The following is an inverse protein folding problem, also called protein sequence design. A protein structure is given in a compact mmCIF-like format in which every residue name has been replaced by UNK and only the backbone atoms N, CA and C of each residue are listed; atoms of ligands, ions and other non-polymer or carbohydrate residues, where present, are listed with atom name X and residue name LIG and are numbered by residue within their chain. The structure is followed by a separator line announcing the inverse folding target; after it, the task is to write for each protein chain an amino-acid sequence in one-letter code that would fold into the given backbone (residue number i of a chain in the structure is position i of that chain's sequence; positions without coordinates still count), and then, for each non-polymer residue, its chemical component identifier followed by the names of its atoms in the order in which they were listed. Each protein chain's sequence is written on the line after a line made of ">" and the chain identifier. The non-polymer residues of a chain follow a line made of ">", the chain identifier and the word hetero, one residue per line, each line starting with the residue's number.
data_IF_087184695059
#
_entry.id   IF_087184695059
#
_cell.length_a   1.000
_cell.length_b   1.000
_cell.length_c   1.000
_cell.angle_alpha   90.00
_cell.angle_beta   90.00
_cell.angle_gamma   90.00
#
_symmetry.space_group_name_H-M   'P 1'
#
loop_
_entity.id
_entity.type
_entity.pdbx_description
1 polymer ?
#
# COMPACT_ATOMS: atom_id res chain seq x y z
N UNK A 1 10.96 22.45 -46.34
CA UNK A 1 11.67 21.95 -45.01
C UNK A 1 10.47 22.41 -43.63
N UNK A 2 9.41 22.26 -43.92
CA UNK A 2 8.26 22.64 -42.93
C UNK A 2 7.74 21.54 -42.28
N UNK A 3 7.99 20.07 -42.53
CA UNK A 3 7.50 19.22 -41.85
C UNK A 3 7.58 18.53 -40.81
N UNK A 4 9.39 18.87 -40.85
CA UNK A 4 10.30 17.94 -40.04
C UNK A 4 10.12 18.53 -38.69
N UNK A 5 9.55 20.17 -38.73
CA UNK A 5 9.76 20.74 -37.31
C UNK A 5 8.26 20.15 -35.97
N UNK A 6 7.13 20.23 -36.75
CA UNK A 6 6.32 19.68 -36.31
C UNK A 6 5.61 18.32 -36.20
N UNK A 7 6.62 17.44 -36.28
CA UNK A 7 6.44 15.85 -36.04
C UNK A 7 7.28 16.00 -34.50
N UNK A 8 8.72 16.70 -34.35
CA UNK A 8 9.59 16.77 -33.10
C UNK A 8 8.93 17.29 -32.32
N UNK A 9 8.28 17.74 -31.94
CA UNK A 9 7.18 18.71 -31.12
C UNK A 9 5.70 18.15 -30.97
N UNK A 10 5.37 17.46 -31.79
CA UNK A 10 4.34 16.82 -31.21
C UNK A 10 4.60 15.12 -30.74
N UNK A 11 5.66 14.73 -30.75
CA UNK A 11 6.64 13.56 -29.98
C UNK A 11 7.03 13.99 -28.79
N UNK A 12 7.42 15.19 -28.96
CA UNK A 12 7.65 15.60 -27.17
C UNK A 12 6.77 16.06 -26.33
N UNK A 13 5.68 16.66 -26.87
CA UNK A 13 4.62 16.95 -25.66
C UNK A 13 3.60 15.58 -25.47
N UNK A 14 3.82 14.69 -26.48
CA UNK A 14 3.33 13.38 -26.13
C UNK A 14 3.66 12.51 -24.84
N UNK A 15 5.59 12.43 -25.09
CA UNK A 15 5.76 12.08 -24.23
C UNK A 15 6.17 12.71 -22.70
N UNK A 16 5.84 14.38 -22.98
CA UNK A 16 5.95 15.33 -21.86
C UNK A 16 4.39 14.28 -21.15
N UNK A 17 3.35 14.24 -21.92
CA UNK A 17 1.98 14.16 -21.31
C UNK A 17 1.87 12.51 -20.52
N UNK A 18 2.53 11.48 -21.10
CA UNK A 18 2.78 10.46 -20.32
C UNK A 18 3.56 10.40 -19.39
N UNK A 19 4.32 11.08 -18.99
CA UNK A 19 5.87 10.83 -17.56
C UNK A 19 4.57 11.81 -16.89
N UNK A 20 4.01 12.92 -17.15
CA UNK A 20 3.02 13.81 -16.38
C UNK A 20 1.62 12.75 -16.01
N UNK A 21 1.66 11.91 -16.70
CA UNK A 21 0.67 10.63 -16.36
C UNK A 21 0.75 9.13 -15.55
N UNK A 22 2.23 9.43 -15.66
CA UNK A 22 2.45 8.61 -15.05
C UNK A 22 2.80 8.53 -13.59
N UNK A 23 3.68 9.62 -13.37
CA UNK A 23 3.96 10.47 -11.93
C UNK A 23 2.48 10.27 -11.56
N UNK A 24 1.17 11.01 -11.98
CA UNK A 24 0.12 11.30 -11.24
C UNK A 24 -0.47 10.03 -10.85
N UNK A 25 -0.88 8.75 -11.75
CA UNK A 25 -0.74 7.63 -11.03
C UNK A 25 0.23 6.99 -9.69
N UNK A 26 1.29 7.08 -10.09
CA UNK A 26 1.81 6.51 -8.89
C UNK A 26 2.16 7.23 -7.96
N UNK A 27 1.95 9.18 -7.62
CA UNK A 27 0.97 9.49 -6.77
C UNK A 27 0.34 9.22 -5.87
N UNK A 28 -1.18 9.18 -6.60
CA UNK A 28 -2.31 8.37 -6.40
C UNK A 28 -2.27 6.91 -5.84
N UNK A 29 -1.61 6.13 -6.52
CA UNK A 29 -1.76 5.01 -5.80
C UNK A 29 -0.67 4.74 -4.62
N UNK A 30 0.35 5.57 -4.26
CA UNK A 30 0.95 5.32 -2.63
C UNK A 30 0.28 6.34 -2.09
N UNK A 31 -0.24 7.07 -2.46
CA UNK A 31 -1.62 7.85 -1.31
C UNK A 31 -2.52 7.12 -0.29
N UNK A 32 -3.13 6.08 -2.00
CA UNK A 32 -4.43 5.14 -1.47
C UNK A 32 -3.68 4.33 -0.52
N UNK A 33 -2.53 3.45 -0.86
CA UNK A 33 -1.71 2.71 -0.12
C UNK A 33 -1.68 3.03 1.55
N UNK A 34 -1.27 4.22 1.90
CA UNK A 34 -1.01 4.68 2.65
C UNK A 34 -2.32 5.26 3.71
N UNK A 35 -3.29 5.55 2.93
CA UNK A 35 -4.76 5.17 3.63
C UNK A 35 -4.89 3.99 4.01
N UNK A 36 -4.98 2.70 2.94
CA UNK A 36 -4.72 1.79 3.87
C UNK A 36 -4.19 1.03 4.89
N UNK A 37 -2.87 1.23 5.20
CA UNK A 37 -2.05 1.58 6.29
C UNK A 37 -2.93 1.89 7.22
N UNK A 38 -3.01 2.73 7.34
CA UNK A 38 -4.24 4.09 8.16
C UNK A 38 -5.45 3.33 8.88
N UNK A 39 -6.06 2.80 7.87
CA UNK A 39 -7.29 1.96 8.00
C UNK A 39 -7.14 0.72 8.63
N UNK A 40 -6.11 -0.01 8.42
CA UNK A 40 -5.40 -0.76 9.14
C UNK A 40 -4.90 -0.27 10.31
N UNK A 41 -4.01 0.18 10.50
CA UNK A 41 -3.72 1.03 11.84
C UNK A 41 -4.75 1.10 12.83
N UNK A 42 -6.01 1.87 12.53
CA UNK A 42 -7.17 1.74 13.29
C UNK A 42 -8.19 0.91 13.31
N UNK A 43 -8.05 -0.19 12.42
CA UNK A 43 -8.75 -1.27 13.51
C UNK A 43 -8.31 -2.37 13.97
N UNK A 44 -6.17 -2.47 14.39
CA UNK A 44 -5.81 -2.74 14.89
C UNK A 44 -6.03 -2.02 16.29
N UNK A 45 -6.06 -0.77 16.44
CA UNK A 45 -6.74 -0.06 17.95
C UNK A 45 -7.59 -0.57 18.38
N UNK A 46 -8.77 -0.64 17.40
CA UNK A 46 -10.31 -0.99 18.13
C UNK A 46 -10.02 -2.35 17.70
N UNK A 47 -9.02 -3.33 18.27
CA UNK A 47 -8.88 -4.65 18.51
C UNK A 47 -9.93 -5.46 17.83
N UNK A 48 -10.16 -5.19 16.27
CA UNK A 48 -10.89 -5.81 15.42
C UNK A 48 -10.17 -7.39 15.06
N UNK A 49 -10.61 -7.99 15.21
CA UNK A 49 -9.84 -9.26 14.52
C UNK A 49 -10.62 -9.70 12.71
N UNK A 50 -11.13 -8.91 12.27
CA UNK A 50 -11.45 -8.74 10.61
C UNK A 50 -11.59 -7.79 9.82
N UNK A 51 -11.75 -7.78 9.10
CA UNK A 51 -11.64 -6.35 8.14
C UNK A 51 -10.51 -5.64 7.77
N UNK A 52 -9.50 -6.19 8.32
CA UNK A 52 -8.50 -5.11 8.18
C UNK A 52 -8.22 -5.42 5.83
N UNK A 53 -8.00 -4.51 5.40
CA UNK A 53 -7.36 -4.47 3.62
C UNK A 53 -5.86 -5.61 4.42
N UNK A 54 -6.35 -6.57 3.87
CA UNK A 54 -5.09 -7.13 2.95
C UNK A 54 -4.87 -5.93 1.74
N UNK A 55 -3.96 -5.51 1.34
CA UNK A 55 -3.47 -4.29 0.80
C UNK A 55 -3.44 -5.24 -1.25
N UNK A 56 -4.10 -5.76 -1.28
CA UNK A 56 -4.47 -6.61 -2.35
C UNK A 56 -5.29 -5.64 -3.51
N UNK A 57 -5.39 -3.89 -3.44
CA UNK A 57 -5.01 -3.23 -4.36
C UNK A 57 -3.57 -3.52 -4.33
N UNK A 58 -2.92 -3.23 -6.04
CA UNK A 58 -3.42 -3.54 -7.20
C UNK A 58 -3.20 -3.81 -8.16
N UNK A 59 -3.83 -3.98 -9.30
CA UNK A 59 -3.24 -4.86 -10.66
C UNK A 59 -2.21 -4.55 -10.67
N UNK A 60 -1.56 -5.53 -11.51
CA UNK A 60 -0.19 -5.56 -11.82
C UNK A 60 0.76 -4.30 -12.40
N UNK A 61 0.21 -3.39 -12.72
CA UNK A 61 0.22 -2.10 -13.51
C UNK A 61 0.75 -0.80 -11.70
N UNK A 62 -0.15 -1.09 -10.91
CA UNK A 62 0.06 -0.88 -9.70
C UNK A 62 1.74 -0.84 -8.71
N UNK A 63 1.30 -2.38 -8.80
CA UNK A 63 2.02 -3.07 -7.89
C UNK A 63 3.93 -2.49 -8.55
N UNK A 64 3.74 -2.42 -10.01
CA UNK A 64 5.29 -1.62 -9.97
C UNK A 64 5.96 -0.27 -9.78
N UNK A 65 5.05 0.37 -8.80
CA UNK A 65 5.17 1.80 -7.85
C UNK A 65 5.52 1.09 -6.32
N UNK A 66 5.49 -0.14 -5.93
CA UNK A 66 6.08 -0.62 -4.70
C UNK A 66 7.46 -0.63 -4.97
N UNK A 67 7.82 -1.33 -6.39
CA UNK A 67 9.48 -1.26 -6.46
C UNK A 67 10.18 0.10 -6.50
N UNK A 68 9.60 0.92 -6.51
CA UNK A 68 10.34 2.15 -6.31
C UNK A 68 10.48 3.40 -4.60
N UNK A 69 9.83 2.14 -3.91
CA UNK A 69 9.82 2.34 -2.56
C UNK A 69 11.33 1.79 -2.29
N UNK A 70 11.70 2.56 -0.72
CA UNK A 70 13.00 1.96 -0.16
C UNK A 70 12.98 0.08 0.32
N UNK A 71 13.60 -0.42 -0.26
CA UNK A 71 13.56 -2.16 0.10
C UNK A 71 13.01 -2.38 1.29
N UNK A 72 13.94 -1.80 2.28
CA UNK A 72 13.15 -1.61 4.02
C UNK A 72 11.55 -1.63 4.03
N UNK A 73 11.23 -0.70 3.59
CA UNK A 73 9.48 0.00 3.83
C UNK A 73 9.06 -1.04 2.72
N UNK A 74 9.12 -1.56 1.61
CA UNK A 74 8.28 -2.04 0.62
C UNK A 74 8.30 -3.57 1.40
N UNK A 75 9.35 -4.47 2.13
CA UNK A 75 9.22 -5.58 2.93
C UNK A 75 8.80 -5.52 4.31
N UNK A 76 8.59 -4.15 4.68
CA UNK A 76 7.52 -4.22 6.27
C UNK A 76 6.19 -3.88 5.51
N UNK A 77 6.35 -2.84 4.29
CA UNK A 77 4.63 -3.46 3.99
C UNK A 77 3.96 -4.74 3.82
N UNK A 78 5.21 -5.37 2.89
CA UNK A 78 4.62 -7.18 2.66
C UNK A 78 4.46 -7.45 4.10
N UNK A 79 4.91 -7.32 5.11
CA UNK A 79 4.87 -7.98 6.41
C UNK A 79 3.35 -7.72 7.21
N UNK A 80 3.31 -6.23 6.77
CA UNK A 80 2.01 -5.94 7.70
C UNK A 80 0.54 -6.52 6.52
N UNK A 81 0.76 -6.85 5.11
CA UNK A 81 -0.16 -7.45 4.87
C UNK A 81 0.04 -9.05 4.93
N UNK A 82 1.09 -9.39 4.91
CA UNK A 82 0.92 -11.25 5.48
C UNK A 82 0.28 -11.33 6.97
N UNK A 83 0.29 -10.55 7.81
CA UNK A 83 -0.45 -10.60 9.04
C UNK A 83 -1.81 -9.98 8.79
N UNK A 84 -2.15 -8.67 8.00
CA UNK A 84 -3.66 -8.60 7.79
C UNK A 84 -4.68 -9.53 7.59
N UNK A 85 -3.27 -10.69 6.49
CA UNK A 85 -3.90 -12.19 5.87
C UNK A 85 -4.59 -12.96 6.91
N UNK A 86 -3.57 -12.63 7.87
CA UNK A 86 -3.10 -14.48 8.17
C UNK A 86 -4.14 -13.81 9.77
N UNK A 87 -4.52 -12.66 10.00
CA UNK A 87 -5.57 -12.21 10.60
C UNK A 87 -7.22 -12.18 10.16
N UNK A 88 -6.94 -12.21 9.15
CA UNK A 88 -8.62 -12.57 8.37
C UNK A 88 -8.86 -13.86 8.06
N UNK A 89 -7.74 -14.65 8.07
CA UNK A 89 -7.71 -16.21 7.36
C UNK A 89 -7.94 -16.57 8.79
N UNK A 90 -7.35 -16.61 9.81
CA UNK A 90 -7.22 -16.79 11.52
C UNK A 90 -8.49 -17.08 12.07
N UNK A 91 -9.25 -16.42 11.34
CA UNK A 91 -11.10 -16.37 12.24
C UNK A 91 -11.32 -17.71 11.42
N UNK A 92 -11.08 -18.52 12.45
CA UNK A 92 -11.82 -19.97 12.72
C UNK A 92 -13.20 -19.94 13.20
N UNK A 93 -14.07 -20.02 12.91
CA UNK A 93 -15.24 -20.19 12.98
C UNK A 93 -15.92 -21.65 13.65
N UNK A 94 -15.81 -21.64 14.76
CA UNK A 94 -16.51 -23.16 14.95
C UNK A 94 -17.81 -23.17 15.95
N UNK A 95 -18.41 -24.12 15.68
CA UNK A 95 -20.07 -23.70 15.99
C UNK A 95 -20.30 -22.45 16.38
N UNK A 96 -20.51 -21.44 15.86
CA UNK A 96 -20.98 -20.04 15.66
C UNK A 96 -20.22 -19.28 16.95
N UNK A 97 -19.23 -19.72 17.15
CA UNK A 97 -18.47 -19.25 18.55
C UNK A 97 -16.83 -19.06 17.48
N UNK A 98 -16.61 -17.57 17.92
CA UNK A 98 -15.59 -17.19 17.26
C UNK A 98 -14.20 -16.94 18.61
N UNK A 99 -13.37 -18.11 18.61
CA UNK A 99 -11.94 -18.55 19.44
C UNK A 99 -11.08 -17.14 19.07
N UNK A 100 -10.66 -16.43 19.37
CA UNK A 100 -9.71 -15.60 19.20
C UNK A 100 -8.68 -16.15 20.37
N UNK A 101 -7.70 -17.37 19.19
CA UNK A 101 -6.42 -17.64 19.56
C UNK A 101 -5.33 -16.75 20.29
N UNK A 102 -4.35 -16.98 21.23
CA UNK A 102 -3.39 -16.33 21.63
C UNK A 102 -2.32 -15.98 20.31
N UNK A 103 -2.51 -16.28 19.54
CA UNK A 103 -2.16 -16.16 17.70
C UNK A 103 -3.03 -14.99 17.15
N UNK A 104 -4.26 -14.60 17.31
CA UNK A 104 -4.69 -13.81 16.87
C UNK A 104 -4.01 -12.51 17.48
N UNK A 105 -4.45 -12.36 19.04
CA UNK A 105 -4.10 -11.69 19.75
C UNK A 105 -2.55 -10.96 19.86
N UNK A 106 -1.67 -12.00 19.44
CA UNK A 106 -0.31 -11.88 18.99
C UNK A 106 -0.10 -11.16 17.70
N UNK A 107 -0.58 -11.44 16.71
CA UNK A 107 -0.74 -10.97 15.65
C UNK A 107 -1.02 -9.90 15.22
N UNK A 108 -2.37 -9.38 15.74
CA UNK A 108 -2.79 -7.90 15.91
C UNK A 108 -1.34 -7.24 16.63
N UNK A 109 -1.30 -7.58 17.44
CA UNK A 109 -0.74 -6.56 18.67
C UNK A 109 1.40 -5.99 17.66
N UNK A 110 1.92 -7.51 16.85
CA UNK A 110 2.08 -7.05 15.87
C UNK A 110 2.16 -6.58 14.57
N UNK A 111 0.74 -6.47 14.12
CA UNK A 111 0.48 -6.03 13.07
C UNK A 111 0.43 -3.96 13.60
N UNK A 112 0.21 -4.17 14.62
CA UNK A 112 -0.23 -3.00 15.42
C UNK A 112 1.35 -2.29 15.16
N UNK A 113 2.20 -2.65 15.93
CA UNK A 113 3.82 -2.34 15.95
C UNK A 113 4.10 -2.08 14.86
N UNK A 114 4.19 -2.59 14.07
CA UNK A 114 4.74 -2.64 12.55
C UNK A 114 3.96 -1.43 11.90
N UNK A 115 2.56 -1.13 12.17
CA UNK A 115 1.47 0.08 11.58
C UNK A 115 2.63 0.90 11.75
N UNK A 116 2.80 1.43 13.29
CA UNK A 116 3.63 2.23 13.78
C UNK A 116 4.51 2.79 13.40
N UNK A 117 5.66 1.79 13.37
CA UNK A 117 7.05 2.08 12.37
C UNK A 117 6.72 2.49 10.78
N UNK A 118 6.26 1.73 10.08
CA UNK A 118 5.84 1.76 8.57
C UNK A 118 5.30 3.33 8.63
N UNK A 119 4.20 3.90 8.98
CA UNK A 119 3.28 5.05 8.60
C UNK A 119 4.24 5.71 8.80
N UNK A 120 5.43 6.41 9.51
CA UNK A 120 5.62 7.55 9.94
C UNK A 120 7.08 7.52 8.76
N UNK A 121 7.39 6.41 8.37
CA UNK A 121 8.26 6.24 7.62
C UNK A 121 8.03 6.51 5.88
N UNK A 122 6.78 6.21 5.80
CA UNK A 122 6.20 6.16 4.43
C UNK A 122 5.47 7.43 3.71
N UNK A 123 5.31 8.45 5.35
CA UNK A 123 4.86 9.61 5.12
C UNK A 123 6.20 10.47 4.70
N UNK A 124 7.27 10.08 5.29
CA UNK A 124 8.43 10.97 5.34
C UNK A 124 9.10 10.50 3.65
N UNK A 125 8.75 9.43 3.62
CA UNK A 125 9.00 9.09 1.71
C UNK A 125 8.04 9.75 0.86
N UNK A 126 6.99 10.40 1.41
CA UNK A 126 5.61 10.90 0.37
C UNK A 126 6.21 12.34 1.00
N UNK A 127 6.55 12.68 1.80
CA UNK A 127 6.71 14.20 1.68
C UNK A 127 8.35 14.76 1.21
N UNK A 128 9.12 14.10 1.25
CA UNK A 128 10.59 14.28 0.72
C UNK A 128 10.52 13.86 -0.99
N UNK A 129 9.46 13.85 -1.84
CA UNK A 129 9.14 13.79 -2.78
C UNK A 129 8.81 14.96 -3.75
N UNK A 130 8.11 15.82 -2.87
CA UNK A 130 7.30 17.28 -3.40
C UNK A 130 8.79 18.02 -3.61
#
# INVERSE_FOLDING_TARGET
>A
MAVVVGVIIGFGLNFLKENIHEKQQKGKYLKDLLADLEYNKRLAEEGRGWGYHTLGYIDAKGAKYLFDLPEKLRTQIYDVQSRASAINEGITVFFGQKFEDVGDVLNREMLKSLLEEVIPEFKKYLGNKK
#
